data_IF_766973115106
#
_entry.id   IF_766973115106
#
_cell.length_a   1.000
_cell.length_b   1.000
_cell.length_c   1.000
_cell.angle_alpha   90.00
_cell.angle_beta   90.00
_cell.angle_gamma   90.00
#
_symmetry.space_group_name_H-M   'P 1'
#
loop_
_entity.id
_entity.type
_entity.pdbx_description
1 polymer ?
#
# COMPACT_ATOMS: atom_id res chain seq x y z
N UNK A 1 -42.82 -4.59 21.63
CA UNK A 1 -42.66 -4.90 20.91
C UNK A 1 -41.30 -4.97 20.22
N UNK A 2 -40.87 -6.25 20.37
CA UNK A 2 -39.44 -6.53 19.52
C UNK A 2 -39.97 -7.07 18.41
N UNK A 3 -39.00 -7.43 17.54
CA UNK A 3 -38.78 -7.71 16.27
C UNK A 3 -38.11 -7.06 15.41
N UNK A 4 -37.36 -6.05 15.38
CA UNK A 4 -36.13 -6.00 14.39
C UNK A 4 -34.68 -6.31 14.45
N UNK A 5 -34.14 -7.40 15.17
CA UNK A 5 -33.12 -7.76 14.89
C UNK A 5 -33.14 -9.25 13.77
N UNK A 6 -33.17 -8.65 12.29
CA UNK A 6 -33.11 -9.09 11.18
C UNK A 6 -31.38 -9.22 11.46
N UNK A 7 -31.12 -10.49 12.27
CA UNK A 7 -29.66 -10.95 11.74
C UNK A 7 -29.03 -10.89 10.46
N UNK A 8 -28.56 -10.15 9.93
CA UNK A 8 -27.92 -10.54 8.49
C UNK A 8 -27.09 -11.48 7.94
N UNK A 9 -27.56 -12.88 8.86
CA UNK A 9 -26.98 -14.37 8.63
C UNK A 9 -26.06 -13.94 7.11
N UNK A 10 -25.20 -13.55 6.98
CA UNK A 10 -24.01 -14.13 6.03
C UNK A 10 -24.01 -15.44 5.64
N UNK A 11 -24.89 -16.41 4.70
CA UNK A 11 -24.52 -17.63 4.13
C UNK A 11 -23.72 -17.99 4.03
N UNK A 12 -23.40 -19.14 4.86
CA UNK A 12 -22.12 -20.02 4.83
C UNK A 12 -21.56 -19.86 3.05
N UNK A 13 -21.92 -20.34 2.45
CA UNK A 13 -21.64 -20.14 0.60
C UNK A 13 -21.58 -18.87 0.42
N UNK A 14 -22.16 -17.67 1.05
CA UNK A 14 -21.50 -16.19 0.28
C UNK A 14 -20.28 -16.63 1.10
N UNK A 15 -19.65 -16.77 2.21
CA UNK A 15 -18.26 -16.82 3.09
C UNK A 15 -17.42 -17.41 2.11
N UNK A 16 -17.96 -18.98 0.97
CA UNK A 16 -17.31 -19.39 0.55
C UNK A 16 -16.91 -19.28 -0.93
N UNK A 17 -17.95 -18.72 -1.28
CA UNK A 17 -17.66 -18.20 -2.76
C UNK A 17 -17.12 -16.96 -2.47
N UNK A 18 -16.98 -16.15 -1.15
CA UNK A 18 -16.50 -14.71 -1.37
C UNK A 18 -14.76 -15.44 -1.18
N UNK A 19 -14.39 -16.04 -0.29
CA UNK A 19 -13.21 -16.90 -0.88
C UNK A 19 -12.39 -17.34 -1.85
N UNK A 20 -12.88 -18.22 -2.37
CA UNK A 20 -13.02 -18.88 -3.68
C UNK A 20 -12.48 -18.05 -5.00
N UNK A 21 -13.57 -17.43 -4.77
CA UNK A 21 -13.77 -15.99 -6.07
C UNK A 21 -12.11 -14.96 -5.65
N UNK A 22 -11.70 -14.46 -4.57
CA UNK A 22 -10.35 -14.13 -3.89
C UNK A 22 -8.84 -14.65 -4.58
N UNK A 23 -8.72 -15.75 -3.49
CA UNK A 23 -8.24 -17.07 -4.11
C UNK A 23 -7.72 -17.53 -5.49
N UNK A 24 -8.84 -17.56 -6.20
CA UNK A 24 -9.12 -17.31 -7.86
C UNK A 24 -8.64 -16.41 -8.52
N UNK A 25 -8.82 -15.04 -8.08
CA UNK A 25 -8.17 -14.35 -8.76
C UNK A 25 -6.45 -14.01 -8.38
N UNK A 26 -5.77 -14.23 -7.10
CA UNK A 26 -5.12 -14.59 -6.95
C UNK A 26 -3.88 -15.57 -7.49
N UNK A 27 -4.65 -16.08 -7.30
CA UNK A 27 -3.97 -17.78 -8.37
C UNK A 27 -3.99 -17.46 -9.94
N UNK A 28 -4.88 -16.86 -10.85
CA UNK A 28 -4.61 -16.37 -11.80
C UNK A 28 -4.04 -15.53 -12.48
N UNK A 29 -3.59 -14.34 -11.36
CA UNK A 29 -2.79 -13.17 -11.40
C UNK A 29 -0.94 -13.76 -11.74
N UNK A 30 -1.19 -14.70 -10.69
CA UNK A 30 0.43 -16.26 -10.66
C UNK A 30 0.36 -16.44 -11.88
N UNK A 31 -0.78 -17.24 -12.23
CA UNK A 31 -0.78 -17.56 -13.60
C UNK A 31 0.09 -17.08 -15.34
N UNK A 32 -0.77 -15.78 -15.14
CA UNK A 32 -0.91 -15.41 -15.90
C UNK A 32 0.70 -14.27 -16.15
N UNK A 33 1.32 -14.21 -14.90
CA UNK A 33 2.33 -13.61 -15.22
C UNK A 33 3.56 -14.84 -15.27
N UNK A 34 3.26 -15.82 -14.61
CA UNK A 34 3.94 -17.07 -14.74
C UNK A 34 4.15 -17.81 -16.24
N UNK A 35 3.21 -17.68 -17.32
CA UNK A 35 2.77 -18.36 -18.70
C UNK A 35 3.05 -17.50 -19.38
N UNK A 36 2.49 -16.15 -19.22
CA UNK A 36 2.57 -15.33 -20.12
C UNK A 36 3.49 -14.59 -20.53
N UNK A 37 4.78 -14.21 -19.60
CA UNK A 37 5.50 -13.33 -19.04
C UNK A 37 5.25 -11.79 -19.51
N UNK A 38 4.30 -11.25 -19.30
CA UNK A 38 3.44 -9.67 -19.82
C UNK A 38 2.33 -9.51 -18.42
N UNK A 39 3.00 -8.43 -18.22
CA UNK A 39 2.27 -7.63 -17.14
C UNK A 39 0.78 -7.08 -17.42
N UNK A 40 0.71 -6.75 -18.45
CA UNK A 40 -0.30 -5.64 -19.04
C UNK A 40 -1.63 -6.90 -18.90
N UNK A 41 -1.78 -8.00 -19.12
CA UNK A 41 -3.21 -8.79 -18.92
C UNK A 41 -3.72 -9.14 -17.38
N UNK A 42 -2.17 -9.25 -16.48
CA UNK A 42 -2.58 -9.24 -15.17
C UNK A 42 -2.70 -7.90 -14.65
N UNK A 43 -2.58 -6.60 -15.07
CA UNK A 43 -2.87 -5.69 -14.71
C UNK A 43 -5.01 -5.68 -15.33
N UNK A 44 -4.53 -5.56 -16.64
CA UNK A 44 -6.05 -5.73 -16.60
C UNK A 44 -7.40 -6.07 -16.19
N UNK A 45 -7.34 -7.53 -16.26
CA UNK A 45 -7.53 -8.33 -15.29
C UNK A 45 -7.75 -7.92 -13.39
N UNK A 46 -6.62 -7.09 -12.81
CA UNK A 46 -7.31 -6.88 -11.45
C UNK A 46 -7.95 -5.61 -12.02
N UNK A 47 -7.80 -4.16 -12.42
CA UNK A 47 -8.63 -3.15 -12.90
C UNK A 47 -10.15 -3.92 -13.08
N UNK A 48 -10.36 -5.02 -13.76
CA UNK A 48 -11.61 -5.24 -14.06
C UNK A 48 -12.51 -6.23 -13.06
N UNK A 49 -11.45 -6.72 -11.78
CA UNK A 49 -11.90 -7.08 -10.81
C UNK A 49 -12.40 -6.14 -9.70
N UNK A 50 -12.49 -4.55 -9.88
CA UNK A 50 -12.68 -3.41 -9.10
C UNK A 50 -14.09 -2.93 -10.05
N UNK A 51 -14.71 -3.21 -11.08
CA UNK A 51 -15.91 -3.42 -11.62
C UNK A 51 -17.22 -2.43 -11.31
N UNK A 52 -17.02 -3.17 -9.74
CA UNK A 52 -18.30 -2.26 -9.07
C UNK A 52 -17.65 -0.78 -8.84
N UNK A 53 -16.25 -0.33 -8.58
CA UNK A 53 -16.36 0.90 -8.06
C UNK A 53 -16.90 1.54 -9.11
N UNK A 54 -17.48 1.41 -10.47
CA UNK A 54 -18.14 1.93 -11.13
C UNK A 54 -19.03 2.01 -12.21
N UNK A 55 -19.56 0.79 -11.20
CA UNK A 55 -21.13 0.05 -11.31
C UNK A 55 -21.83 1.04 -10.72
N UNK A 56 -21.88 2.84 -10.39
CA UNK A 56 -22.83 3.91 -9.45
C UNK A 56 -23.14 4.63 -10.20
N UNK A 57 -23.66 5.67 -10.07
CA UNK A 57 -24.12 6.82 -10.81
C UNK A 57 -22.56 7.48 -11.19
N UNK A 58 -22.11 8.42 -12.40
CA UNK A 58 -21.57 8.93 -12.66
C UNK A 58 -20.57 9.81 -11.99
N UNK A 59 -21.80 10.74 -11.29
CA UNK A 59 -21.09 11.76 -10.39
C UNK A 59 -20.35 10.90 -9.25
N UNK A 60 -20.36 10.18 -8.62
CA UNK A 60 -19.89 9.07 -7.39
C UNK A 60 -18.73 8.78 -7.84
N UNK A 61 -18.15 8.40 -8.99
CA UNK A 61 -17.31 7.60 -9.64
C UNK A 61 -15.91 7.99 -8.64
N UNK A 62 -15.66 9.18 -8.92
CA UNK A 62 -14.51 9.70 -8.16
C UNK A 62 -14.07 9.31 -6.61
N UNK A 63 -15.26 9.34 -5.96
CA UNK A 63 -15.39 8.89 -4.55
C UNK A 63 -15.16 7.33 -4.47
N UNK A 64 -15.90 6.53 -5.11
CA UNK A 64 -15.37 4.80 -5.16
C UNK A 64 -14.46 4.63 -5.35
N UNK A 65 -13.54 5.51 -6.60
CA UNK A 65 -12.48 4.67 -7.03
C UNK A 65 -11.06 5.47 -5.90
N UNK A 66 -11.70 6.74 -5.44
CA UNK A 66 -10.61 7.03 -4.16
C UNK A 66 -10.90 5.90 -2.99
N UNK A 67 -11.67 5.50 -2.84
CA UNK A 67 -12.05 4.70 -1.52
C UNK A 67 -11.32 3.58 -2.00
N UNK A 68 -11.88 2.91 -2.95
CA UNK A 68 -10.75 2.01 -3.57
C UNK A 68 -9.27 2.29 -3.93
N UNK A 69 -8.70 2.86 -3.95
CA UNK A 69 -7.32 3.16 -4.61
C UNK A 69 -6.74 2.66 -3.85
N UNK A 70 -6.77 2.06 -2.62
CA UNK A 70 -5.37 1.30 -1.50
C UNK A 70 -5.27 0.01 -1.98
N UNK A 71 -6.97 -0.45 -2.19
CA UNK A 71 -7.07 -1.91 -2.79
C UNK A 71 -6.59 -1.93 -4.38
N UNK A 72 -6.64 -0.83 -5.33
CA UNK A 72 -6.08 -0.99 -6.52
C UNK A 72 -4.45 -0.96 -6.50
N UNK A 73 -4.13 0.08 -5.81
CA UNK A 73 -2.54 -0.02 -5.70
C UNK A 73 -1.86 -1.56 -5.35
N UNK A 74 -2.29 -1.81 -3.92
CA UNK A 74 -2.04 -3.45 -3.75
C UNK A 74 -2.15 -4.12 -5.11
N UNK A 75 -2.96 -4.54 -5.34
CA UNK A 75 -3.31 -5.07 -6.64
C UNK A 75 -2.49 -5.27 -7.94
N UNK A 76 -2.37 -3.80 -8.41
CA UNK A 76 -1.27 -2.95 -9.65
C UNK A 76 0.06 -3.50 -8.88
N UNK A 77 0.55 -3.30 -7.56
CA UNK A 77 1.61 -3.41 -7.36
C UNK A 77 2.62 -5.30 -7.17
N UNK A 78 1.25 -5.70 -6.17
CA UNK A 78 1.65 -7.21 -6.43
C UNK A 78 1.98 -7.67 -7.96
N UNK A 79 1.35 -7.61 -9.00
CA UNK A 79 1.68 -7.70 -10.19
C UNK A 79 2.72 -7.43 -10.61
N UNK A 80 3.25 -5.90 -10.39
CA UNK A 80 4.46 -5.15 -11.08
C UNK A 80 6.18 -5.95 -10.15
N UNK A 81 5.73 -6.81 -8.48
CA UNK A 81 6.47 -7.42 -8.41
C UNK A 81 6.27 -8.66 -8.86
N UNK A 82 5.45 -9.41 -8.91
CA UNK A 82 5.44 -10.45 -9.75
C UNK A 82 5.99 -10.51 -10.79
N UNK A 83 5.77 -9.65 -11.59
CA UNK A 83 6.69 -9.76 -12.72
C UNK A 83 7.97 -9.20 -12.63
N UNK A 84 8.60 -8.68 -11.53
CA UNK A 84 9.67 -8.24 -11.25
C UNK A 84 10.86 -9.32 -10.97
N UNK A 85 10.29 -10.30 -10.38
CA UNK A 85 10.50 -11.83 -9.51
C UNK A 85 10.15 -12.73 -10.83
N UNK A 86 10.30 -12.64 -11.95
CA UNK A 86 10.30 -13.81 -13.37
C UNK A 86 11.70 -14.42 -13.27
N UNK A 87 11.67 -15.47 -13.36
CA UNK A 87 12.69 -16.50 -12.81
C UNK A 87 13.02 -17.28 -11.81
N UNK A 88 12.61 -16.75 -10.57
CA UNK A 88 12.32 -16.79 -9.06
C UNK A 88 10.75 -17.11 -8.63
N UNK A 89 10.38 -18.83 -9.00
CA UNK A 89 9.12 -19.30 -9.16
C UNK A 89 8.81 -18.75 -7.44
N UNK A 90 9.27 -19.14 -6.52
CA UNK A 90 9.09 -19.46 -5.04
C UNK A 90 8.69 -17.94 -4.57
N UNK A 91 9.25 -16.79 -5.00
CA UNK A 91 9.23 -15.43 -4.74
C UNK A 91 7.78 -15.07 -5.28
N UNK A 92 7.56 -15.63 -7.02
CA UNK A 92 6.17 -15.12 -6.95
C UNK A 92 5.17 -15.90 -6.36
N UNK A 93 5.43 -16.94 -5.95
CA UNK A 93 4.30 -17.79 -4.98
C UNK A 93 4.09 -17.03 -3.57
N UNK A 94 5.38 -16.63 -2.97
CA UNK A 94 4.70 -15.75 -1.72
C UNK A 94 4.07 -14.70 -2.34
N UNK A 95 4.30 -13.77 -3.10
CA UNK A 95 3.67 -12.52 -3.54
C UNK A 95 2.21 -13.07 -3.88
N UNK A 96 1.86 -14.34 -4.67
CA UNK A 96 0.35 -14.85 -4.61
C UNK A 96 -0.22 -15.05 -3.55
N UNK A 97 0.36 -15.70 -2.26
CA UNK A 97 -0.03 -15.91 -0.94
C UNK A 97 -0.53 -14.34 -0.66
N UNK A 98 0.77 -13.84 -0.02
CA UNK A 98 0.76 -12.27 0.35
C UNK A 98 -0.39 -11.59 -0.30
N UNK A 99 -0.69 -11.95 -1.80
CA UNK A 99 -2.42 -10.72 -2.18
C UNK A 99 -3.77 -11.56 -1.42
N UNK A 100 -3.34 -13.32 -1.62
CA UNK A 100 -4.37 -13.78 -1.24
C UNK A 100 -4.69 -13.24 0.01
N UNK A 101 -3.77 -13.16 1.20
CA UNK A 101 -4.03 -12.68 2.30
C UNK A 101 -4.72 -11.62 2.16
N UNK A 102 -3.95 -10.20 1.29
CA UNK A 102 -4.84 -8.82 1.82
C UNK A 102 -6.22 -9.18 0.88
N UNK A 103 -6.78 -9.98 -0.06
CA UNK A 103 -7.79 -10.02 -0.24
C UNK A 103 -9.23 -10.49 0.77
N UNK A 104 -8.26 -11.54 1.44
CA UNK A 104 -9.43 -12.33 2.23
C UNK A 104 -9.47 -12.38 3.56
N UNK A 105 -8.16 -11.21 3.91
CA UNK A 105 -7.92 -11.24 5.33
C UNK A 105 -7.66 -9.73 5.62
N UNK A 106 -7.21 -8.93 4.94
CA UNK A 106 -6.79 -7.97 5.50
C UNK A 106 -8.15 -6.96 4.67
N UNK A 107 -7.98 -6.82 3.79
CA UNK A 107 -8.92 -6.06 3.05
C UNK A 107 -10.36 -6.07 3.94
N UNK A 108 -11.05 -7.33 4.08
CA UNK A 108 -12.40 -7.19 4.53
C UNK A 108 -12.41 -6.04 6.03
N UNK A 109 -11.39 -6.01 6.70
CA UNK A 109 -11.31 -5.17 8.03
C UNK A 109 -11.86 -4.09 7.68
N UNK A 110 -12.37 -3.70 8.69
CA UNK A 110 -13.00 -1.65 9.04
C UNK A 110 -12.42 -0.95 10.10
N UNK A 111 -11.87 -1.98 11.22
CA UNK A 111 -11.57 -1.15 12.44
C UNK A 111 -10.04 -0.17 12.21
N UNK A 112 -10.14 0.61 13.04
CA UNK A 112 -8.99 1.64 12.84
C UNK A 112 -7.64 1.42 12.67
N UNK A 113 -7.16 0.66 13.39
CA UNK A 113 -6.12 -0.36 13.17
C UNK A 113 -5.95 -0.98 11.65
N UNK A 114 -6.41 -1.67 11.50
CA UNK A 114 -6.77 -2.68 10.19
C UNK A 114 -6.70 -1.32 9.11
N UNK A 115 -7.47 -0.52 9.21
CA UNK A 115 -7.33 0.65 8.28
C UNK A 115 -6.09 1.32 8.03
N UNK A 116 -5.31 1.51 9.30
CA UNK A 116 -3.88 1.89 9.01
C UNK A 116 -2.91 1.36 8.80
N UNK A 117 -3.16 -0.46 8.78
CA UNK A 117 -2.11 -1.61 8.52
C UNK A 117 -2.61 -1.25 7.07
N UNK A 118 -3.88 -1.51 5.92
CA UNK A 118 -4.34 -1.51 4.40
C UNK A 118 -3.01 -0.19 4.29
N UNK A 119 -3.42 0.76 4.21
CA UNK A 119 -2.92 1.81 3.93
C UNK A 119 -1.28 1.61 3.97
N UNK A 120 -0.65 1.65 5.53
CA UNK A 120 0.85 1.18 5.30
C UNK A 120 0.81 0.18 4.35
N UNK A 121 0.47 -0.66 4.17
CA UNK A 121 1.25 -1.97 3.21
C UNK A 121 0.40 -1.55 1.49
N UNK A 122 -0.50 -0.55 1.67
CA UNK A 122 -0.59 -0.08 0.31
C UNK A 122 0.61 0.87 -0.39
N UNK A 123 0.75 1.82 0.88
CA UNK A 123 1.85 2.99 0.45
C UNK A 123 3.42 1.74 0.47
N UNK A 124 3.63 0.90 1.67
CA UNK A 124 4.88 0.40 0.94
C UNK A 124 4.91 -0.80 -0.19
N UNK A 125 3.90 -1.44 -0.71
CA UNK A 125 4.25 -2.06 -2.04
C UNK A 125 3.87 -1.05 -2.98
N UNK A 126 2.99 -0.08 -2.73
CA UNK A 126 2.63 0.80 -3.76
C UNK A 126 4.66 1.59 -4.11
N UNK A 127 4.81 1.81 -3.33
CA UNK A 127 5.82 2.40 -3.29
C UNK A 127 7.30 1.81 -3.99
N UNK A 128 7.46 0.67 -3.72
CA UNK A 128 8.35 -0.21 -3.80
C UNK A 128 8.40 -1.20 -5.46
N UNK A 129 6.67 -1.12 -6.21
CA UNK A 129 6.36 -1.04 -6.96
C UNK A 129 6.69 -0.09 -8.15
N UNK A 130 6.54 1.15 -8.02
CA UNK A 130 6.54 2.22 -8.35
C UNK A 130 8.81 2.71 -8.54
N UNK A 131 9.35 2.36 -7.38
CA UNK A 131 10.62 2.87 -7.37
C UNK A 131 11.50 1.56 -8.10
N UNK A 132 10.83 0.25 -8.48
CA UNK A 132 11.31 -0.91 -8.94
C UNK A 132 11.23 -0.56 -10.67
N UNK A 133 10.08 0.26 -11.39
CA UNK A 133 9.55 -0.11 -12.41
C UNK A 133 10.36 1.51 -13.22
N UNK A 134 10.66 2.14 -11.96
CA UNK A 134 10.87 4.00 -12.80
C UNK A 134 11.73 4.01 -12.88
N UNK A 135 12.84 3.73 -12.96
CA UNK A 135 14.47 3.43 -13.63
C UNK A 135 14.59 4.28 -14.56
N UNK A 136 13.65 4.51 -15.35
CA UNK A 136 13.44 5.09 -16.94
C UNK A 136 12.76 6.17 -16.86
N UNK A 137 12.03 6.43 -15.93
CA UNK A 137 11.15 7.80 -15.90
C UNK A 137 11.55 8.42 -16.01
N UNK A 138 10.99 9.93 -16.34
CA UNK A 138 10.46 11.90 -15.66
C UNK A 138 10.06 11.25 -14.45
N UNK A 139 11.06 12.17 -13.96
CA UNK A 139 10.59 12.51 -12.32
C UNK A 139 9.09 12.92 -12.13
N UNK A 140 8.30 13.41 -13.32
CA UNK A 140 6.72 13.47 -13.03
C UNK A 140 6.07 12.42 -13.04
N UNK A 141 7.10 11.70 -13.39
CA UNK A 141 5.79 10.30 -13.65
C UNK A 141 6.28 9.54 -12.69
N UNK A 142 7.28 10.00 -12.11
CA UNK A 142 7.42 9.08 -10.35
C UNK A 142 6.64 9.76 -9.06
N UNK A 143 6.88 11.50 -9.72
CA UNK A 143 6.48 12.10 -8.31
C UNK A 143 4.52 12.50 -8.36
N UNK A 144 3.83 12.03 -9.55
CA UNK A 144 2.60 12.48 -9.19
C UNK A 144 2.01 10.85 -8.53
N UNK A 145 2.49 9.68 -9.26
CA UNK A 145 1.54 8.75 -8.54
C UNK A 145 1.91 8.78 -6.82
N UNK A 146 3.39 9.21 -6.53
CA UNK A 146 2.98 9.13 -5.01
C UNK A 146 2.26 10.23 -4.39
N UNK A 147 2.11 11.27 -4.75
CA UNK A 147 1.30 12.55 -4.68
C UNK A 147 -0.05 11.75 -4.53
N UNK A 148 -0.14 10.77 -5.40
CA UNK A 148 -1.67 10.66 -5.26
C UNK A 148 -1.67 9.04 -4.37
N UNK A 149 -0.74 8.74 -4.34
CA UNK A 149 -1.07 7.48 -3.26
C UNK A 149 -0.87 7.97 -1.72
N UNK A 150 -0.20 9.04 -1.95
CA UNK A 150 -0.17 10.03 -0.24
C UNK A 150 -1.70 10.72 0.02
N UNK A 151 -2.46 10.90 -0.85
CA UNK A 151 -3.33 11.21 -0.70
C UNK A 151 -4.45 10.44 -0.91
N UNK A 152 -4.54 9.21 -1.20
CA UNK A 152 -5.47 8.17 -1.15
C UNK A 152 -4.96 7.52 0.41
N UNK A 153 -4.03 7.01 0.69
CA UNK A 153 -3.41 6.79 1.98
C UNK A 153 -3.78 7.28 3.05
N UNK A 154 -3.44 8.89 3.37
CA UNK A 154 -4.43 9.63 4.14
C UNK A 154 -6.26 9.56 4.29
N UNK A 155 -6.73 9.55 3.48
CA UNK A 155 -7.71 10.20 2.96
C UNK A 155 -8.59 8.77 3.36
N UNK A 156 -8.10 7.08 3.27
CA UNK A 156 -8.07 6.08 3.80
C UNK A 156 -8.13 6.13 5.13
N UNK A 157 -6.97 6.45 5.67
CA UNK A 157 -6.99 6.82 7.35
C UNK A 157 -7.70 7.44 7.89
N UNK A 158 -8.30 8.93 7.38
CA UNK A 158 -8.87 9.42 8.04
C UNK A 158 -10.08 9.79 7.83
N UNK A 159 -10.78 9.16 6.81
CA UNK A 159 -11.98 8.15 6.74
C UNK A 159 -12.93 7.62 7.67
N UNK A 160 -11.77 7.00 8.61
CA UNK A 160 -11.81 5.84 9.69
C UNK A 160 -12.35 6.96 11.01
N UNK A 161 -11.85 8.26 11.23
CA UNK A 161 -11.77 9.03 12.34
C UNK A 161 -13.24 10.33 11.85
N UNK A 162 -13.90 9.97 10.92
CA UNK A 162 -15.04 11.28 10.18
C UNK A 162 -14.48 12.56 10.49
N UNK A 163 -12.93 12.91 10.06
CA UNK A 163 -12.12 14.01 10.49
C UNK A 163 -13.11 15.06 9.28
N UNK A 164 -13.34 16.15 9.39
CA UNK A 164 -14.51 16.85 8.49
C UNK A 164 -13.27 17.80 7.85
N UNK A 165 -11.77 17.90 8.12
CA UNK A 165 -10.82 18.25 7.07
C UNK A 165 -10.06 17.41 6.68
N UNK A 166 -10.93 16.13 6.23
CA UNK A 166 -9.97 14.78 5.48
C UNK A 166 -9.08 15.44 4.28
N UNK A 167 -9.99 16.25 3.27
CA UNK A 167 -9.36 16.76 2.24
C UNK A 167 -8.15 17.54 2.42
N UNK A 168 -8.61 18.55 3.16
CA UNK A 168 -7.07 19.71 3.47
C UNK A 168 -5.53 18.49 3.57
N UNK A 169 -5.97 17.60 5.18
CA UNK A 169 -4.80 16.97 5.45
C UNK A 169 -4.51 15.82 4.60
N UNK A 170 -5.09 15.47 3.60
CA UNK A 170 -4.86 14.49 1.98
C UNK A 170 -4.21 15.49 1.53
N UNK A 171 -4.36 16.72 1.36
CA UNK A 171 -3.72 17.07 0.01
C UNK A 171 -2.21 17.49 0.92
N UNK A 172 -2.17 17.59 2.39
CA UNK A 172 -0.98 17.99 2.94
C UNK A 172 -0.18 16.94 2.48
N UNK A 173 -0.87 15.49 3.24
CA UNK A 173 -0.17 14.63 3.14
C UNK A 173 0.46 13.95 1.68
N UNK A 174 -0.08 13.85 0.72
CA UNK A 174 0.36 14.03 -0.83
C UNK A 174 1.27 15.07 -1.19
N UNK A 175 1.29 16.05 -0.55
CA UNK A 175 2.79 17.14 -1.32
C UNK A 175 4.23 16.62 -0.29
N UNK A 176 3.69 16.32 1.06
CA UNK A 176 5.09 15.75 1.19
C UNK A 176 5.35 14.23 0.79
N UNK A 177 4.54 13.52 0.47
CA UNK A 177 4.91 12.39 -0.17
C UNK A 177 5.27 12.95 -1.65
N UNK A 178 5.12 13.88 -2.64
CA UNK A 178 5.72 14.02 -3.67
C UNK A 178 7.17 15.08 -3.01
N UNK A 179 7.03 15.51 -2.27
CA UNK A 179 8.61 16.03 -2.24
C UNK A 179 9.74 15.53 -1.73
N UNK A 180 8.73 14.35 -0.92
CA UNK A 180 9.84 13.13 -0.75
C UNK A 180 10.26 11.58 -1.64
N UNK A 181 9.28 11.72 -2.48
CA UNK A 181 9.54 11.41 -4.00
C UNK A 181 10.16 11.90 -4.91
N UNK A 182 10.59 12.99 -5.10
CA UNK A 182 11.21 13.97 -5.77
C UNK A 182 12.35 13.84 -5.49
N UNK A 183 12.86 14.18 -4.14
CA UNK A 183 14.47 13.75 -3.48
C UNK A 183 14.90 12.57 -3.64
N UNK A 184 13.78 11.34 -3.44
CA UNK A 184 13.89 9.77 -3.29
C UNK A 184 14.39 9.86 -4.89
N UNK A 185 13.99 10.14 -5.96
CA UNK A 185 14.13 9.84 -7.65
C UNK A 185 15.65 10.43 -8.01
N UNK A 186 16.30 11.45 -7.16
CA UNK A 186 17.40 11.77 -7.38
C UNK A 186 18.53 10.61 -6.29
N UNK A 187 18.08 10.69 -4.87
CA UNK A 187 19.30 10.18 -3.87
C UNK A 187 18.71 8.75 -3.48
N UNK A 188 17.70 7.92 -4.06
CA UNK A 188 17.49 6.73 -3.70
C UNK A 188 18.32 5.71 -3.73
N UNK A 189 18.85 5.35 -2.20
CA UNK A 189 19.31 3.97 -2.09
C UNK A 189 18.31 2.50 -2.57
N UNK A 190 18.68 1.47 -3.06
CA UNK A 190 18.33 -0.04 -3.34
C UNK A 190 18.86 -0.61 -3.07
N UNK A 191 18.79 -1.97 -1.73
CA UNK A 191 19.76 -2.69 -0.99
C UNK A 191 19.36 -3.86 -1.40
N UNK A 192 20.38 -4.41 -2.30
CA UNK A 192 19.93 -5.90 -2.49
C UNK A 192 19.93 -6.78 -1.06
N UNK A 193 18.93 -7.61 -1.55
CA UNK A 193 18.66 -8.54 -0.23
C UNK A 193 18.83 -10.64 -0.85
N UNK A 194 19.76 -10.75 -0.44
CA UNK A 194 20.05 -12.25 -0.57
C UNK A 194 18.44 -13.25 -0.77
N UNK A 195 18.18 -14.10 -2.31
CA UNK A 195 17.16 -14.13 -2.60
C UNK A 195 15.91 -13.90 -2.92
N UNK A 196 16.01 -12.65 -3.16
CA UNK A 196 14.75 -11.75 -3.82
C UNK A 196 14.79 -11.32 -4.79
N UNK A 197 16.17 -12.36 -5.76
CA UNK A 197 16.50 -12.34 -6.98
C UNK A 197 16.55 -10.54 -7.34
N UNK A 198 15.93 -9.83 -8.64
CA UNK A 198 15.68 -8.50 -8.96
C UNK A 198 15.14 -7.52 -7.79
N UNK A 199 14.31 -7.73 -7.27
CA UNK A 199 13.71 -6.74 -6.28
C UNK A 199 14.60 -6.47 -5.08
N UNK A 200 14.77 -5.25 -4.95
CA UNK A 200 15.38 -4.33 -4.22
C UNK A 200 14.61 -3.48 -3.02
N UNK A 201 15.30 -3.96 -1.97
CA UNK A 201 14.73 -3.06 -1.09
C UNK A 201 15.08 -1.16 -1.26
N UNK A 202 14.27 -0.67 -1.66
CA UNK A 202 14.21 0.91 -1.68
C UNK A 202 14.00 1.44 -0.67
N UNK A 203 14.88 2.54 0.38
CA UNK A 203 14.53 3.43 0.98
C UNK A 203 13.27 4.24 0.95
N UNK A 204 12.81 4.67 -0.36
CA UNK A 204 11.85 5.49 -0.15
C UNK A 204 10.17 5.02 0.42
N UNK A 205 9.97 3.49 0.41
CA UNK A 205 9.05 3.05 0.38
C UNK A 205 8.62 2.95 2.37
N UNK A 206 9.91 2.57 2.87
CA UNK A 206 10.19 2.52 4.25
C UNK A 206 9.91 3.86 4.84
N UNK A 207 10.78 4.77 4.73
CA UNK A 207 10.41 6.71 4.83
C UNK A 207 9.14 7.17 4.44
N UNK A 208 8.41 6.76 3.26
CA UNK A 208 6.94 7.18 3.38
C UNK A 208 5.80 6.33 4.39
N UNK A 209 6.29 5.24 4.83
CA UNK A 209 5.02 4.24 6.00
C UNK A 209 5.70 4.88 7.26
N UNK A 210 6.98 5.21 7.75
CA UNK A 210 7.00 5.48 8.55
C UNK A 210 6.84 7.03 9.34
N UNK A 211 6.67 8.12 8.20
CA UNK A 211 6.42 9.22 8.25
C UNK A 211 4.67 9.15 8.14
N UNK A 212 3.79 8.43 7.77
CA UNK A 212 2.57 7.86 7.90
C UNK A 212 2.39 7.43 9.68
N UNK A 213 3.27 6.47 9.76
CA UNK A 213 2.87 5.55 11.05
C UNK A 213 2.84 6.77 11.80
N UNK A 214 4.07 7.57 12.08
CA UNK A 214 3.97 8.82 12.78
C UNK A 214 2.65 9.76 12.82
N UNK A 215 2.25 10.42 11.47
CA UNK A 215 1.08 11.18 11.13
C UNK A 215 -0.28 10.50 12.20
N UNK A 216 0.02 9.00 11.94
CA UNK A 216 -1.33 8.40 12.42
C UNK A 216 -1.26 8.36 13.69
N UNK A 217 -0.07 7.73 14.27
CA UNK A 217 0.20 7.84 15.82
C UNK A 217 -0.41 9.06 16.43
N UNK A 218 -0.17 10.52 15.96
CA UNK A 218 -0.19 12.06 16.27
C UNK A 218 -1.82 12.36 16.33
N UNK A 219 -2.20 11.93 15.26
CA UNK A 219 -3.53 12.07 15.08
C UNK A 219 -4.46 11.44 15.70
N UNK A 220 -4.38 9.73 15.91
CA UNK A 220 -4.90 8.53 17.00
C UNK A 220 -4.85 9.54 18.29
N UNK A 221 -3.77 10.05 19.10
CA UNK A 221 -3.73 10.41 20.20
C UNK A 221 -4.49 11.99 20.49
N UNK A 222 -4.51 12.73 19.57
CA UNK A 222 -4.85 13.87 19.58
C UNK A 222 -7.00 13.42 19.62
N UNK A 223 -7.39 12.73 18.91
CA UNK A 223 -8.72 12.25 18.20
C UNK A 223 -9.09 11.56 19.84
N UNK A 224 -8.07 10.65 20.73
CA UNK A 224 -8.55 10.40 22.15
C UNK A 224 -8.31 11.03 23.27
N UNK A 225 -7.38 12.31 23.10
CA UNK A 225 -7.05 12.86 24.46
C UNK A 225 -7.34 14.76 23.65
N UNK A 226 -7.96 14.98 23.01
CA UNK A 226 -7.89 16.40 22.38
C UNK A 226 -6.29 17.01 22.27
N UNK A 227 -5.60 16.42 22.56
CA UNK A 227 -3.91 16.77 22.26
C UNK A 227 -3.23 15.76 22.61
N UNK A 228 -2.14 16.19 21.39
CA UNK A 228 -1.03 15.58 21.01
C UNK A 228 -0.23 14.85 22.38
N UNK A 229 -0.33 14.13 22.73
CA UNK A 229 0.35 13.61 24.04
C UNK A 229 1.60 12.64 23.60
N UNK A 230 2.92 13.49 24.40
CA UNK A 230 4.24 13.17 24.22
C UNK A 230 4.34 11.49 24.10
N UNK A 231 4.12 11.29 25.16
CA UNK A 231 3.50 9.73 25.74
C UNK A 231 3.29 8.51 24.53
N UNK A 232 2.42 8.94 23.71
CA UNK A 232 1.83 8.45 22.50
C UNK A 232 2.47 8.43 20.78
N UNK A 233 3.77 9.41 21.44
CA UNK A 233 4.72 9.67 19.97
C UNK A 233 5.84 9.49 20.12
N UNK A 234 6.46 9.40 21.33
CA UNK A 234 7.73 9.34 21.64
C UNK A 234 8.61 8.00 21.23
N UNK A 235 7.48 6.86 21.39
CA UNK A 235 8.26 5.54 20.94
C UNK A 235 8.26 5.28 19.30
N UNK A 236 6.77 5.28 19.17
CA UNK A 236 6.77 5.47 17.73
C UNK A 236 8.08 6.31 16.83
N UNK A 237 8.09 7.62 17.00
CA UNK A 237 8.93 8.96 16.27
C UNK A 237 10.33 8.43 16.34
N UNK A 238 10.78 7.55 17.84
CA UNK A 238 12.43 7.24 18.21
C UNK A 238 12.86 5.98 16.89
N UNK A 239 11.58 5.09 17.43
CA UNK A 239 11.34 3.98 15.98
C UNK A 239 11.80 4.58 14.63
N UNK A 240 10.62 5.33 14.30
CA UNK A 240 11.16 6.15 13.14
C UNK A 240 12.35 6.89 12.55
N UNK A 241 12.89 7.39 13.35
CA UNK A 241 14.20 8.02 13.55
C UNK A 241 15.37 7.33 13.41
N UNK A 242 15.06 6.16 14.62
CA UNK A 242 16.25 5.30 14.46
C UNK A 242 16.42 4.45 13.60
N UNK A 243 15.27 3.51 12.58
CA UNK A 243 15.37 3.41 11.52
C UNK A 243 15.95 3.67 10.28
N UNK A 244 15.40 5.18 10.45
CA UNK A 244 15.84 6.03 9.17
C UNK A 244 17.49 6.03 9.53
N UNK A 245 17.80 6.79 10.63
CA UNK A 245 19.69 6.69 10.64
C UNK A 245 19.95 5.41 10.45
N UNK A 246 19.81 4.57 10.75
CA UNK A 246 20.03 2.69 10.62
C UNK A 246 20.37 2.55 8.93
N UNK A 247 19.42 3.24 8.17
CA UNK A 247 19.40 3.04 6.91
C UNK A 247 19.99 3.89 6.11
N UNK A 248 20.60 5.20 6.81
CA UNK A 248 21.16 5.91 5.87
C UNK A 248 22.44 5.98 6.38
N UNK A 249 22.77 5.83 7.40
CA UNK A 249 24.23 5.07 8.19
C UNK A 249 25.70 3.99 7.66
N UNK A 250 23.89 2.83 8.60
CA UNK A 250 24.75 1.70 8.57
C UNK A 250 25.00 1.62 6.85
N UNK A 251 23.69 1.27 5.75
CA UNK A 251 23.66 0.93 4.90
C UNK A 251 24.42 1.52 3.49
N UNK A 252 24.27 2.81 3.96
CA UNK A 252 25.58 3.83 3.12
C UNK A 252 26.96 3.35 3.30
N UNK A 253 27.27 2.82 4.23
CA UNK A 253 29.06 2.28 4.38
C UNK A 253 29.32 1.15 3.98
N UNK A 254 28.19 -0.07 4.05
CA UNK A 254 27.77 -1.05 3.36
C UNK A 254 28.91 -1.25 1.82
N UNK A 255 27.79 -0.30 0.84
CA UNK A 255 27.67 -0.25 -0.41
C UNK A 255 29.35 1.01 -0.72
N UNK A 256 30.05 1.94 0.36
CA UNK A 256 31.01 2.19 -0.23
C UNK A 256 32.15 1.23 0.37
N UNK A 257 32.28 0.52 1.31
CA UNK A 257 33.26 -0.74 1.60
C UNK A 257 33.44 -1.97 0.68
N UNK A 258 33.07 -1.42 -0.77
CA UNK A 258 33.03 -2.96 -1.90
C UNK A 258 32.85 -4.40 -1.11
N UNK A 259 32.56 -4.84 -0.05
CA UNK A 259 32.49 -6.06 0.35
C UNK A 259 30.67 -6.47 0.06
N UNK A 260 30.56 -7.05 -1.12
CA UNK A 260 29.63 -7.63 -2.27
C UNK A 260 29.98 -9.16 -2.60
#
# INVERSE_FOLDING_TARGET
MDFLHGTHRQSRVSEVVYVALNLGLATLLFLIVLEVQSPWLALALVIASKWRALAVRPRFWLANIVANMIDLTVGISVVMLMYAASGVIWLQVVLAVLHALWLVVLKPRSDRRSVAIQAGVGVFVGATALAMSSYRWDAALVVLPLWVLGYCAARHILGSYEEPLTRTYALITATIFAELGWVSYHWMFAYTISGLGAIKLAQLPLFLVLFGFVCERAYNSYYQHGVVRGADIVLPSTLAVGLVLTLLLLFNSLSATGLA
#
